data_IF_636911256326
#
_entry.id   IF_636911256326
#
_cell.length_a   1.000
_cell.length_b   1.000
_cell.length_c   1.000
_cell.angle_alpha   90.00
_cell.angle_beta   90.00
_cell.angle_gamma   90.00
#
_symmetry.space_group_name_H-M   'P 1'
#
loop_
_entity.id
_entity.type
_entity.pdbx_description
1 polymer ?
#
# COMPACT_ATOMS: atom_id res chain seq x y z
N UNK A 1 -20.98 -16.91 -3.09
CA UNK A 1 -20.87 -16.01 -2.44
C UNK A 1 -19.22 -15.85 -3.02
N UNK A 2 -17.92 -16.91 -2.38
CA UNK A 2 -16.82 -16.86 -2.84
C UNK A 2 -16.38 -16.57 -4.44
N UNK A 3 -17.10 -17.06 -5.33
CA UNK A 3 -17.13 -16.85 -6.87
C UNK A 3 -17.45 -15.21 -6.58
N UNK A 4 -17.99 -14.28 -6.60
CA UNK A 4 -18.03 -13.43 -7.06
C UNK A 4 -17.14 -12.23 -6.23
N UNK A 5 -16.94 -12.56 -5.18
CA UNK A 5 -15.80 -11.84 -4.20
C UNK A 5 -14.44 -11.91 -4.67
N UNK A 6 -14.07 -13.41 -5.73
CA UNK A 6 -13.01 -13.46 -6.94
C UNK A 6 -12.87 -12.84 -7.60
N UNK A 7 -14.37 -12.54 -8.50
CA UNK A 7 -13.85 -12.46 -9.81
C UNK A 7 -14.00 -10.37 -9.47
N UNK A 8 -14.95 -9.81 -8.42
CA UNK A 8 -14.90 -9.05 -8.15
C UNK A 8 -13.32 -8.07 -7.85
N UNK A 9 -12.31 -8.99 -6.86
CA UNK A 9 -11.05 -8.63 -6.52
C UNK A 9 -9.77 -8.91 -7.75
N UNK A 10 -10.05 -10.23 -8.16
CA UNK A 10 -9.30 -10.75 -9.50
C UNK A 10 -9.58 -9.88 -10.82
N UNK A 11 -10.71 -9.98 -11.10
CA UNK A 11 -11.16 -9.90 -13.07
C UNK A 11 -10.74 -8.41 -12.97
N UNK A 12 -11.24 -7.29 -11.79
CA UNK A 12 -11.24 -5.86 -11.90
C UNK A 12 -10.25 -5.20 -11.78
N UNK A 13 -9.17 -5.68 -11.81
CA UNK A 13 -7.73 -4.98 -10.80
C UNK A 13 -7.87 -4.38 -9.49
N UNK A 14 -8.82 -4.98 -8.99
CA UNK A 14 -9.54 -4.05 -7.33
C UNK A 14 -8.13 -3.88 -7.06
N UNK A 15 -8.44 -2.52 -6.59
CA UNK A 15 -6.77 -1.89 -5.64
C UNK A 15 -6.65 -2.71 -4.52
N UNK A 16 -7.98 -3.27 -3.47
CA UNK A 16 -7.92 -3.86 -2.76
C UNK A 16 -7.41 -5.47 -2.85
N UNK A 17 -7.75 -6.04 -3.91
CA UNK A 17 -7.22 -7.19 -4.03
C UNK A 17 -5.55 -7.19 -4.46
N UNK A 18 -5.00 -5.80 -4.83
CA UNK A 18 -3.58 -6.16 -4.45
C UNK A 18 -3.10 -5.79 -3.14
N UNK A 19 -3.82 -4.83 -2.59
CA UNK A 19 -3.41 -4.53 -1.28
C UNK A 19 -3.19 -6.06 -0.75
N UNK A 20 -4.25 -6.64 -0.82
CA UNK A 20 -3.85 -8.50 -0.17
C UNK A 20 -2.58 -9.10 -0.45
N UNK A 21 -2.41 -8.97 -1.93
CA UNK A 21 -1.65 -9.63 -2.52
C UNK A 21 -0.02 -8.95 -1.96
N UNK A 22 0.25 -7.88 -1.60
CA UNK A 22 1.12 -7.18 -0.90
C UNK A 22 1.13 -7.30 0.52
N UNK A 23 0.12 -7.81 1.34
CA UNK A 23 0.27 -7.61 2.65
C UNK A 23 0.82 -9.24 2.84
N UNK A 24 0.50 -10.07 2.01
CA UNK A 24 0.42 -11.66 1.83
C UNK A 24 2.04 -11.98 1.67
N UNK A 25 2.68 -11.05 0.76
CA UNK A 25 3.74 -11.18 0.52
C UNK A 25 5.06 -10.65 0.93
N UNK A 26 4.63 -9.36 1.43
CA UNK A 26 5.45 -8.78 2.69
C UNK A 26 5.27 -9.91 4.12
N UNK A 27 4.25 -10.07 4.64
CA UNK A 27 4.16 -10.39 5.69
C UNK A 27 4.65 -12.27 5.32
N UNK A 28 4.99 -12.67 4.51
CA UNK A 28 5.94 -13.84 4.18
C UNK A 28 7.69 -13.23 4.50
N UNK A 29 7.86 -12.11 3.54
CA UNK A 29 9.08 -11.79 3.73
C UNK A 29 9.75 -11.40 4.97
N UNK A 30 8.45 -10.51 5.65
CA UNK A 30 9.09 -10.49 6.93
C UNK A 30 9.12 -11.88 7.95
N UNK A 31 8.43 -12.78 7.91
CA UNK A 31 8.45 -14.10 8.52
C UNK A 31 9.54 -14.85 8.13
N UNK A 32 10.00 -14.69 7.12
CA UNK A 32 11.25 -15.48 6.86
C UNK A 32 12.57 -14.44 7.11
N UNK A 33 12.56 -13.53 7.05
CA UNK A 33 13.61 -12.55 7.82
C UNK A 33 13.61 -12.47 8.75
N UNK A 34 12.71 -12.72 9.70
CA UNK A 34 12.78 -12.42 11.50
C UNK A 34 13.22 -13.85 12.09
N UNK A 35 12.69 -14.77 11.26
CA UNK A 35 13.25 -16.31 11.65
C UNK A 35 14.54 -16.86 10.83
N UNK A 36 14.91 -16.48 9.61
CA UNK A 36 15.98 -17.06 9.30
C UNK A 36 16.87 -16.48 8.59
N UNK A 37 16.65 -15.14 8.10
CA UNK A 37 17.89 -14.50 7.88
C UNK A 37 18.59 -13.57 8.91
N UNK A 38 17.16 -12.62 9.40
CA UNK A 38 18.52 -11.68 10.35
C UNK A 38 17.51 -11.95 11.54
N UNK A 39 17.86 -13.20 12.46
CA UNK A 39 17.00 -13.48 13.35
C UNK A 39 16.74 -12.61 14.11
N UNK A 40 15.63 -12.62 14.82
CA UNK A 40 15.03 -11.67 15.62
C UNK A 40 15.60 -10.50 15.74
N UNK A 41 15.80 -9.74 14.52
CA UNK A 41 15.72 -8.23 14.00
C UNK A 41 14.48 -7.98 14.48
N UNK A 42 13.86 -6.67 14.83
CA UNK A 42 12.84 -6.42 14.50
C UNK A 42 12.73 -5.04 13.68
N UNK A 43 14.13 -4.28 13.73
CA UNK A 43 14.21 -3.41 13.20
C UNK A 43 14.25 -3.56 11.47
N UNK A 44 14.69 -4.88 11.23
CA UNK A 44 14.19 -4.78 10.09
C UNK A 44 13.19 -5.34 9.15
N UNK A 45 12.88 -6.00 9.98
CA UNK A 45 11.23 -6.53 9.72
C UNK A 45 9.99 -5.42 9.80
N UNK A 46 10.00 -4.52 10.61
CA UNK A 46 9.53 -2.93 10.75
C UNK A 46 10.01 -1.96 9.02
N UNK A 47 11.45 -2.50 8.68
CA UNK A 47 11.65 -1.34 7.62
C UNK A 47 10.83 -2.57 6.81
N UNK A 48 11.13 -3.89 6.24
CA UNK A 48 10.11 -4.24 5.04
C UNK A 48 8.72 -4.27 5.34
N UNK A 49 8.09 -4.11 6.57
CA UNK A 49 6.81 -3.45 6.27
C UNK A 49 6.27 -2.37 5.89
N UNK A 50 7.10 -1.14 6.60
CA UNK A 50 7.41 -0.09 5.90
C UNK A 50 7.41 0.22 4.37
N UNK A 51 8.71 -0.66 3.65
CA UNK A 51 8.50 -0.46 2.27
C UNK A 51 7.59 -1.15 1.22
N UNK A 52 6.96 -2.54 2.12
CA UNK A 52 5.87 -2.71 1.27
C UNK A 52 4.39 -1.94 1.18
N UNK A 53 4.56 -0.69 2.56
CA UNK A 53 3.14 0.34 2.51
C UNK A 53 4.17 1.02 1.34
N UNK A 54 5.04 1.38 0.89
CA UNK A 54 5.56 2.48 -0.10
C UNK A 54 5.20 1.65 -1.27
N UNK A 55 5.82 0.64 -1.78
CA UNK A 55 5.79 0.69 -2.98
C UNK A 55 3.95 -0.04 -3.52
N UNK A 56 3.23 0.02 -2.05
CA UNK A 56 1.98 -0.50 -2.80
C UNK A 56 1.03 1.36 -2.92
N UNK A 57 1.99 1.83 -2.31
CA UNK A 57 1.43 3.59 -2.48
C UNK A 57 1.90 3.78 -3.95
N UNK A 58 3.31 3.47 -4.16
CA UNK A 58 3.68 4.22 -5.81
C UNK A 58 2.12 2.93 -6.87
N UNK A 59 2.33 1.65 -6.56
CA UNK A 59 1.54 0.84 -7.52
C UNK A 59 0.05 1.25 -7.64
N UNK A 60 -0.56 2.25 -6.28
CA UNK A 60 -2.12 2.63 -6.13
C UNK A 60 -1.91 3.97 -7.36
N UNK A 61 -0.60 4.80 -6.81
CA UNK A 61 -0.15 6.19 -7.51
C UNK A 61 -0.56 6.05 -9.73
N UNK A 62 0.46 5.09 -9.72
CA UNK A 62 0.26 4.69 -11.33
C UNK A 62 -0.84 4.17 -11.45
N UNK A 63 -1.71 3.33 -11.04
CA UNK A 63 -3.13 2.89 -10.97
C UNK A 63 -3.94 4.09 -11.38
N UNK A 64 -4.11 4.65 -10.64
CA UNK A 64 -4.69 6.01 -10.40
C UNK A 64 -4.61 7.33 -12.12
N UNK A 65 -3.35 7.27 -12.46
CA UNK A 65 -3.34 7.74 -13.76
C UNK A 65 -4.05 7.16 -15.18
N UNK A 66 -3.67 5.79 -14.31
CA UNK A 66 -5.19 4.99 -15.44
C UNK A 66 -6.27 4.81 -15.35
N UNK A 67 -6.94 4.85 -14.24
CA UNK A 67 -8.30 4.69 -14.06
C UNK A 67 -9.45 5.18 -14.88
N UNK A 68 -10.49 4.89 -15.26
CA UNK A 68 -11.60 5.27 -15.87
C UNK A 68 -11.95 6.84 -14.95
N UNK A 69 -12.13 6.35 -13.69
CA UNK A 69 -13.08 7.55 -12.50
C UNK A 69 -11.89 8.04 -11.41
N UNK A 70 -11.19 8.93 -12.08
CA UNK A 70 -10.31 9.65 -10.83
C UNK A 70 -10.77 9.36 -9.57
N UNK A 71 -12.07 9.83 -9.18
CA UNK A 71 -12.30 9.91 -7.98
C UNK A 71 -12.69 8.80 -7.16
N UNK A 72 -13.68 7.58 -7.89
CA UNK A 72 -13.65 6.27 -7.45
C UNK A 72 -11.95 5.93 -7.41
N UNK A 73 -11.13 6.12 -8.26
CA UNK A 73 -9.71 5.54 -7.93
C UNK A 73 -9.24 5.69 -6.64
N UNK A 74 -9.50 7.29 -6.55
CA UNK A 74 -8.64 7.86 -5.49
C UNK A 74 -9.40 7.29 -3.71
N UNK A 75 -10.77 7.31 -4.13
CA UNK A 75 -10.81 6.14 -2.40
C UNK A 75 -10.49 4.99 -2.36
N UNK A 76 -10.52 4.04 -3.70
CA UNK A 76 -10.13 3.09 -3.32
C UNK A 76 -8.47 2.56 -3.20
N UNK A 77 -8.17 3.71 -3.73
CA UNK A 77 -6.24 3.74 -3.03
C UNK A 77 -6.19 4.02 -2.02
N UNK A 78 -7.02 5.20 -0.84
CA UNK A 78 -6.69 5.77 -0.19
C UNK A 78 -7.24 4.46 1.04
N UNK A 79 -8.27 3.93 1.16
CA UNK A 79 -8.59 2.55 1.66
C UNK A 79 -7.64 1.24 1.50
N UNK A 80 -7.03 1.12 0.29
CA UNK A 80 -6.21 0.05 0.56
C UNK A 80 -4.46 0.50 1.10
N UNK A 81 -4.20 1.83 0.61
CA UNK A 81 -3.16 2.00 1.33
C UNK A 81 -3.34 1.76 2.97
N UNK A 82 -4.65 2.90 3.91
CA UNK A 82 -4.72 2.47 5.09
C UNK A 82 -4.72 0.89 5.59
N UNK A 83 -5.82 -0.12 4.97
CA UNK A 83 -5.42 -1.53 4.91
C UNK A 83 -4.39 -2.30 4.61
N UNK A 84 -3.31 -1.61 4.03
CA UNK A 84 -2.19 -2.66 3.88
C UNK A 84 -1.29 -1.80 4.73
N UNK A 85 -1.37 -1.00 5.11
CA UNK A 85 -0.40 -0.03 6.27
C UNK A 85 -0.86 -0.66 7.72
N UNK A 86 -2.44 -0.61 8.08
CA UNK A 86 -2.49 -1.46 9.01
C UNK A 86 -2.41 -2.86 9.03
N UNK A 87 -2.85 -3.65 7.97
CA UNK A 87 -1.92 -5.01 7.61
C UNK A 87 -1.10 -5.76 7.90
N UNK A 88 0.04 -4.78 7.42
CA UNK A 88 1.84 -4.77 7.82
C UNK A 88 2.46 -4.58 9.12
N UNK A 89 2.02 -3.58 9.70
CA UNK A 89 1.74 -3.55 11.26
C UNK A 89 1.34 -4.14 11.96
N UNK A 90 -0.09 -5.00 11.87
CA UNK A 90 -0.13 -6.09 12.40
C UNK A 90 0.41 -7.50 12.57
N UNK A 91 0.56 -7.89 11.52
CA UNK A 91 1.51 -9.19 11.16
C UNK A 91 3.41 -8.63 11.55
N UNK A 92 3.57 -7.21 11.41
CA UNK A 92 5.03 -7.04 12.41
C UNK A 92 5.19 -7.55 13.55
N UNK A 93 3.92 -6.57 14.30
CA UNK A 93 3.81 -7.02 15.89
C UNK A 93 3.47 -8.29 16.23
N UNK A 94 2.67 -9.01 15.21
CA UNK A 94 2.36 -10.58 15.58
C UNK A 94 3.97 -11.32 16.04
N UNK A 95 4.66 -10.76 14.87
CA UNK A 95 5.96 -11.60 14.64
C UNK A 95 7.03 -11.28 15.71
N UNK A 96 6.99 -9.94 15.96
CA UNK A 96 7.91 -9.48 16.41
C UNK A 96 7.18 -9.70 17.67
N UNK A 97 5.97 -9.97 18.66
CA UNK A 97 5.73 -9.92 19.83
C UNK A 97 5.57 -8.02 20.74
N UNK A 98 5.55 -7.22 19.49
CA UNK A 98 5.65 -5.69 20.39
C UNK A 98 4.62 -5.44 20.44
N UNK A 99 4.30 -4.86 21.23
CA UNK A 99 3.20 -3.36 21.47
C UNK A 99 3.38 -2.31 20.50
N UNK A 100 2.22 -1.57 20.40
CA UNK A 100 2.32 -0.62 19.65
C UNK A 100 3.09 0.58 20.41
N UNK A 101 3.12 0.72 21.51
CA UNK A 101 3.58 1.58 22.40
C UNK A 101 5.32 1.66 22.75
N UNK A 102 5.79 -0.01 22.03
CA UNK A 102 7.63 0.27 21.82
C UNK A 102 7.89 0.56 20.63
N UNK A 103 7.32 0.65 19.61
CA UNK A 103 7.24 0.46 17.79
C UNK A 103 7.69 2.45 17.65
N UNK A 104 8.15 2.85 19.13
CA UNK A 104 8.22 4.44 18.21
C UNK A 104 8.80 5.20 17.00
N UNK A 105 10.33 4.35 16.83
CA UNK A 105 10.88 4.58 15.46
C UNK A 105 9.81 3.75 14.07
N UNK A 106 9.22 2.84 14.36
CA UNK A 106 8.31 2.50 12.90
C UNK A 106 7.26 2.98 13.36
N UNK A 107 6.13 4.03 14.35
CA UNK A 107 5.39 5.01 13.84
C UNK A 107 5.88 6.13 13.41
N UNK A 108 7.16 7.02 13.56
CA UNK A 108 7.35 7.74 13.09
C UNK A 108 8.06 7.71 11.23
N UNK A 109 8.13 6.39 10.86
CA UNK A 109 8.26 5.83 9.95
C UNK A 109 7.34 5.65 9.26
N UNK A 110 5.96 5.16 9.63
CA UNK A 110 4.82 5.26 9.41
C UNK A 110 4.65 6.86 8.90
N UNK A 111 4.39 7.44 9.85
CA UNK A 111 3.95 8.74 9.39
C UNK A 111 4.50 9.32 8.57
N UNK A 112 5.59 8.86 8.11
CA UNK A 112 6.37 9.81 6.94
C UNK A 112 6.20 9.30 5.31
N UNK A 113 5.73 7.38 5.86
CA UNK A 113 5.35 7.29 4.61
C UNK A 113 3.76 7.59 4.33
N UNK A 114 3.19 7.28 5.45
CA UNK A 114 1.23 7.64 4.90
C UNK A 114 1.67 9.23 4.12
N UNK A 115 2.12 10.50 5.02
CA UNK A 115 2.20 11.64 4.39
C UNK A 115 3.05 11.47 2.28
N UNK A 116 3.94 10.79 2.52
CA UNK A 116 4.76 10.20 0.85
C UNK A 116 3.56 10.15 0.48
N UNK A 117 2.86 9.00 0.20
CA UNK A 117 1.62 8.23 -0.39
C UNK A 117 0.78 9.31 -0.72
N UNK A 118 0.22 10.32 0.11
CA UNK A 118 -0.72 11.06 0.22
C UNK A 118 -0.32 12.32 -1.30
N UNK A 119 1.19 12.64 -0.97
CA UNK A 119 1.85 13.68 -1.98
C UNK A 119 1.96 13.28 -3.47
N UNK A 120 2.18 11.73 -3.38
CA UNK A 120 2.38 10.66 -4.69
C UNK A 120 0.69 11.09 -4.97
N UNK A 121 -0.23 10.88 -4.51
CA UNK A 121 -1.59 10.35 -5.29
C UNK A 121 -1.90 11.95 -5.35
N UNK A 122 -1.16 12.85 -5.30
CA UNK A 122 -1.78 14.04 -5.10
C UNK A 122 -1.39 14.61 -6.84
N UNK A 123 0.11 14.32 -7.01
CA UNK A 123 0.82 13.99 -7.99
C UNK A 123 0.44 13.90 -9.59
N UNK A 124 -0.33 12.54 -8.96
CA UNK A 124 -0.94 11.39 -9.81
C UNK A 124 -2.42 11.90 -10.50
N UNK A 125 -2.84 12.95 -9.22
CA UNK A 125 -4.49 13.59 -10.03
C UNK A 125 -3.92 14.75 -10.48
N UNK A 126 -2.58 15.49 -10.37
CA UNK A 126 -2.24 16.73 -11.28
C UNK A 126 -1.76 16.06 -12.62
N UNK A 127 -0.80 15.41 -12.41
CA UNK A 127 -0.45 14.79 -13.79
C UNK A 127 -1.77 14.60 -15.20
N UNK A 128 -2.88 13.97 -14.01
CA UNK A 128 -4.08 13.38 -15.13
C UNK A 128 -4.71 14.27 -15.24
N UNK A 129 -4.89 15.49 -15.10
CA UNK A 129 -5.63 16.66 -15.15
C UNK A 129 -4.94 17.53 -16.05
N UNK A 130 -3.55 17.33 -16.96
CA UNK A 130 -2.42 17.49 -17.57
C UNK A 130 -2.66 16.89 -18.68
N UNK A 131 -2.52 15.55 -18.28
CA UNK A 131 -2.87 14.74 -19.79
C UNK A 131 -4.45 14.87 -20.38
N UNK A 132 -5.37 14.91 -19.78
CA UNK A 132 -6.74 15.27 -20.25
C UNK A 132 -6.71 16.79 -20.63
N UNK A 133 -6.14 17.61 -20.33
CA UNK A 133 -5.80 18.67 -20.91
C UNK A 133 -4.69 18.81 -22.53
N UNK A 134 -4.03 18.05 -22.36
CA UNK A 134 -3.31 17.50 -23.90
C UNK A 134 -3.91 17.14 -24.48
N UNK A 135 -4.66 16.43 -24.06
CA UNK A 135 -5.94 15.62 -25.07
C UNK A 135 -6.72 15.70 -25.90
N UNK A 136 -7.26 16.84 -24.89
CA UNK A 136 -8.67 17.42 -25.63
C UNK A 136 -8.08 18.12 -27.12
N UNK A 137 -8.67 17.86 -27.83
CA UNK A 137 -8.38 18.11 -29.57
C UNK A 137 -9.03 19.51 -29.14
N UNK A 138 -7.87 20.67 -29.61
CA UNK A 138 -7.22 22.18 -30.11
C UNK A 138 -9.17 21.95 -30.79
N UNK A 139 -9.98 22.87 -29.57
CA UNK A 139 -10.71 23.89 -30.38
C UNK A 139 -10.96 25.02 -30.01
#
# INVERSE_FOLDING_TARGET
>A
MVRKVYDYLFNQNHPLAWSAVVIISFGLVMTINFYWINAQDEQTTFIIASTGILLYSIYCAVMMLLAKSLVQAWNHTLFGIIITAIGLTLIGMLITSRNWSEIDYYTKILKVIVFVSLVFMSIAVSMRKIVEYAQRPNK
#
